data_IF_235116811072
#
_entry.id   IF_235116811072
#
_cell.length_a   1.000
_cell.length_b   1.000
_cell.length_c   1.000
_cell.angle_alpha   90.00
_cell.angle_beta   90.00
_cell.angle_gamma   90.00
#
_symmetry.space_group_name_H-M   'P 1'
#
loop_
_entity.id
_entity.type
_entity.pdbx_description
1 polymer ?
#
# COMPACT_ATOMS: atom_id res chain seq x y z
N UNK A 1 -3.56 -14.27 -10.79
CA UNK A 1 -2.54 -12.44 -10.45
C UNK A 1 -1.15 -12.48 -10.48
N UNK A 2 -0.81 -11.75 -11.71
CA UNK A 2 0.73 -11.47 -11.36
C UNK A 2 0.50 -10.37 -10.78
N UNK A 3 2.17 -9.83 -9.64
CA UNK A 3 2.42 -9.76 -9.06
C UNK A 3 4.34 -8.95 -9.77
N UNK A 4 4.38 -7.80 -10.00
CA UNK A 4 5.44 -7.45 -10.63
C UNK A 4 6.77 -7.21 -9.00
N UNK A 5 7.66 -8.52 -9.07
CA UNK A 5 8.40 -8.10 -8.32
C UNK A 5 10.08 -7.77 -8.53
N UNK A 6 9.93 -6.29 -7.98
CA UNK A 6 11.69 -5.52 -8.17
C UNK A 6 12.58 -6.16 -8.07
N UNK A 7 14.21 -5.72 -8.48
CA UNK A 7 15.14 -5.64 -7.88
C UNK A 7 15.14 -5.37 -6.80
N UNK A 8 15.27 -5.65 -4.94
CA UNK A 8 14.88 -5.16 -4.19
C UNK A 8 13.66 -5.79 -3.01
N UNK A 9 13.73 -5.01 -2.44
CA UNK A 9 11.79 -5.19 -1.62
C UNK A 9 10.69 -4.59 -2.31
N UNK A 10 9.68 -5.74 -2.92
CA UNK A 10 8.21 -5.93 -3.12
C UNK A 10 7.15 -5.89 -1.87
N UNK A 11 6.75 -4.29 -1.64
CA UNK A 11 5.19 -5.11 -0.88
C UNK A 11 3.99 -5.44 -1.59
N UNK A 12 3.66 -6.94 -1.55
CA UNK A 12 2.72 -7.89 -1.87
C UNK A 12 1.23 -8.03 -1.36
N UNK A 13 0.46 -8.26 -1.76
CA UNK A 13 -0.65 -9.34 -1.03
C UNK A 13 -1.96 -9.82 -2.22
N UNK A 14 -1.99 -11.01 -1.73
CA UNK A 14 -2.78 -11.77 -2.77
C UNK A 14 -4.11 -11.93 -2.90
N UNK A 15 -5.02 -11.14 -3.69
CA UNK A 15 -6.49 -11.50 -4.00
C UNK A 15 -7.07 -12.67 -4.63
N UNK A 16 -6.03 -13.61 -4.58
CA UNK A 16 -6.46 -14.79 -5.11
C UNK A 16 -6.17 -16.01 -3.78
N UNK A 17 -7.08 -17.09 -4.12
CA UNK A 17 -6.55 -17.96 -3.00
C UNK A 17 -6.53 -19.70 -4.03
N UNK A 18 -5.50 -20.42 -3.67
CA UNK A 18 -5.54 -21.49 -3.99
C UNK A 18 -4.55 -22.54 -2.37
N UNK A 19 -4.71 -23.99 -2.72
CA UNK A 19 -4.23 -24.71 -1.60
C UNK A 19 -2.57 -24.65 -1.53
N UNK A 20 -2.21 -24.34 -2.68
CA UNK A 20 -0.51 -24.21 -2.86
C UNK A 20 0.02 -23.07 -1.91
N UNK A 21 -0.57 -22.19 -1.53
CA UNK A 21 -0.44 -21.09 -0.71
C UNK A 21 -0.26 -21.44 1.00
N UNK A 22 -0.25 -22.63 1.04
CA UNK A 22 0.12 -23.86 2.49
C UNK A 22 1.55 -23.69 2.40
N UNK A 23 2.16 -23.86 1.17
CA UNK A 23 3.62 -23.42 1.12
C UNK A 23 4.12 -22.30 0.45
N UNK A 24 5.16 -21.54 0.73
CA UNK A 24 5.25 -20.72 0.17
C UNK A 24 6.79 -21.51 -0.56
N UNK A 25 7.03 -22.36 -0.90
CA UNK A 25 8.27 -23.00 -2.09
C UNK A 25 7.34 -23.23 -2.74
N UNK A 26 5.85 -23.25 -2.76
CA UNK A 26 5.14 -24.20 -4.14
C UNK A 26 4.59 -22.73 -4.78
N UNK A 27 4.42 -21.76 -4.08
CA UNK A 27 4.09 -20.62 -4.93
C UNK A 27 5.28 -20.19 -5.54
N UNK A 28 6.56 -20.13 -4.79
CA UNK A 28 7.52 -18.88 -5.66
C UNK A 28 8.53 -20.35 -6.48
N UNK A 29 8.25 -21.42 -6.34
CA UNK A 29 9.32 -22.70 -7.52
C UNK A 29 9.43 -22.22 -8.54
N UNK A 30 8.53 -21.36 -9.70
CA UNK A 30 8.83 -21.12 -10.68
C UNK A 30 9.34 -19.55 -11.13
N UNK A 31 9.85 -18.93 -10.02
CA UNK A 31 10.94 -18.07 -10.36
C UNK A 31 12.32 -17.95 -9.68
N UNK A 32 13.11 -17.24 -10.01
CA UNK A 32 14.59 -17.33 -10.08
C UNK A 32 15.02 -16.48 -8.44
N UNK A 33 15.82 -17.37 -7.91
CA UNK A 33 15.97 -16.63 -6.25
C UNK A 33 17.77 -16.44 -6.34
N UNK A 34 18.41 -15.66 -5.47
CA UNK A 34 19.71 -15.93 -5.08
C UNK A 34 19.51 -15.96 -3.49
N UNK A 35 20.57 -16.73 -3.25
CA UNK A 35 21.73 -16.97 -1.36
C UNK A 35 20.90 -15.85 -1.20
N UNK A 36 19.66 -15.62 0.04
CA UNK A 36 19.44 -14.16 1.00
C UNK A 36 18.38 -13.67 0.44
N UNK A 37 17.77 -14.24 -1.28
CA UNK A 37 16.01 -13.72 -0.84
C UNK A 37 15.35 -13.96 0.23
N UNK A 38 14.50 -12.33 0.31
CA UNK A 38 13.23 -13.08 1.92
C UNK A 38 12.19 -12.91 1.46
N UNK A 39 11.14 -13.58 2.16
CA UNK A 39 9.99 -12.58 2.56
C UNK A 39 9.36 -12.73 3.70
N UNK A 40 9.65 -11.29 4.25
CA UNK A 40 8.80 -11.29 5.40
C UNK A 40 7.13 -10.99 5.72
N UNK A 41 6.91 -10.94 7.12
CA UNK A 41 5.48 -10.90 7.78
C UNK A 41 5.49 -9.94 8.44
N UNK A 42 4.15 -9.17 8.94
CA UNK A 42 3.76 -8.12 9.88
C UNK A 42 4.42 -8.54 11.07
N UNK A 43 4.36 -9.69 11.77
CA UNK A 43 4.43 -11.10 13.02
C UNK A 43 5.89 -11.15 12.98
N UNK A 44 6.48 -10.68 12.42
CA UNK A 44 8.14 -10.86 12.33
C UNK A 44 8.08 -12.43 11.77
N UNK A 45 7.44 -13.12 10.99
CA UNK A 45 7.40 -14.17 10.27
C UNK A 45 8.50 -13.80 9.07
N UNK A 46 9.66 -14.95 8.97
CA UNK A 46 10.51 -14.83 7.83
C UNK A 46 10.68 -16.01 7.02
N UNK A 47 10.86 -16.00 6.00
CA UNK A 47 11.92 -16.66 5.34
C UNK A 47 12.95 -16.48 4.92
N UNK A 48 14.08 -16.98 4.27
CA UNK A 48 15.13 -17.21 3.13
C UNK A 48 15.51 -17.89 2.51
N UNK A 49 15.61 -17.88 1.30
CA UNK A 49 16.27 -18.37 0.52
C UNK A 49 17.49 -19.23 0.39
N UNK A 50 17.76 -20.17 0.31
CA UNK A 50 19.15 -20.66 -0.05
C UNK A 50 19.10 -21.59 -1.05
N UNK A 51 20.76 -21.73 -2.06
CA UNK A 51 20.59 -22.56 -3.29
C UNK A 51 20.38 -23.62 -2.85
N UNK A 52 20.91 -24.53 -1.96
CA UNK A 52 20.94 -25.61 -1.56
C UNK A 52 19.79 -26.35 -0.61
N UNK A 53 18.82 -25.12 0.06
CA UNK A 53 18.20 -25.17 1.01
C UNK A 53 16.82 -25.10 0.51
N UNK A 54 16.80 -24.43 -0.24
CA UNK A 54 15.33 -23.63 -0.94
C UNK A 54 15.07 -22.91 0.32
N UNK A 55 13.54 -22.42 0.38
CA UNK A 55 13.23 -21.66 1.62
C UNK A 55 13.15 -22.00 2.54
N UNK A 56 13.91 -21.56 3.51
CA UNK A 56 13.71 -22.04 4.92
C UNK A 56 13.52 -20.32 6.22
N UNK A 57 12.53 -21.20 7.04
CA UNK A 57 12.25 -19.78 7.76
C UNK A 57 10.82 -20.05 8.93
N UNK A 58 10.81 -19.14 9.20
CA UNK A 58 9.25 -19.59 10.31
C UNK A 58 8.21 -19.04 9.96
N UNK A 59 8.59 -18.55 8.39
CA UNK A 59 7.27 -18.00 7.21
C UNK A 59 7.01 -19.36 6.45
N UNK A 60 6.35 -19.82 6.36
CA UNK A 60 5.88 -21.16 5.63
C UNK A 60 4.69 -21.01 4.48
N UNK A 61 3.82 -20.35 4.85
CA UNK A 61 2.82 -20.00 4.23
C UNK A 61 2.24 -18.36 3.57
N UNK A 62 1.79 -18.69 2.28
CA UNK A 62 1.00 -17.52 2.33
C UNK A 62 -0.48 -17.02 2.93
N UNK A 63 -0.87 -16.44 3.13
CA UNK A 63 -2.30 -16.17 2.86
C UNK A 63 -2.89 -14.78 2.57
N UNK A 64 -4.82 -14.26 2.61
CA UNK A 64 -4.76 -13.29 2.26
C UNK A 64 -5.45 -12.39 3.46
N UNK A 65 -4.37 -12.09 4.79
CA UNK A 65 -4.83 -11.57 5.91
C UNK A 65 -3.91 -10.58 6.11
N UNK A 66 -2.92 -10.76 5.27
CA UNK A 66 -1.94 -9.26 5.03
C UNK A 66 -0.93 -9.15 4.05
N UNK A 67 -0.26 -8.24 4.06
CA UNK A 67 0.74 -7.98 3.07
C UNK A 67 1.69 -9.09 3.53
N UNK A 68 2.57 -9.11 2.60
CA UNK A 68 4.29 -9.32 2.63
C UNK A 68 5.23 -8.83 2.02
N UNK A 69 6.33 -8.69 2.26
CA UNK A 69 7.51 -7.81 1.73
C UNK A 69 8.54 -9.02 1.06
N UNK A 70 8.46 -8.94 -0.07
CA UNK A 70 9.24 -9.92 -0.88
C UNK A 70 10.50 -9.07 -1.19
N UNK A 71 11.56 -9.73 -1.01
CA UNK A 71 12.98 -8.83 -1.08
C UNK A 71 13.36 -10.11 -2.63
N UNK A 72 13.65 -9.60 -4.07
CA UNK A 72 14.11 -10.23 -4.70
C UNK A 72 15.78 -9.93 -5.09
N UNK A 73 16.43 -10.71 -6.06
CA UNK A 73 17.58 -10.02 -6.39
C UNK A 73 17.23 -9.97 -7.83
N UNK A 74 16.19 -10.64 -8.49
CA UNK A 74 15.69 -10.45 -9.70
C UNK A 74 14.57 -9.77 -9.96
N UNK A 75 14.41 -8.66 -10.77
CA UNK A 75 12.93 -7.84 -11.39
C UNK A 75 12.49 -9.05 -11.79
N UNK A 76 11.46 -9.54 -11.66
CA UNK A 76 10.53 -10.84 -12.36
C UNK A 76 9.26 -10.63 -12.05
N UNK A 77 8.15 -11.64 -13.06
CA UNK A 77 7.18 -11.89 -12.42
C UNK A 77 6.59 -12.87 -11.30
N UNK A 78 5.72 -12.55 -10.38
CA UNK A 78 5.40 -13.59 -9.70
C UNK A 78 3.60 -14.03 -10.05
N UNK A 79 3.92 -14.95 -10.69
CA UNK A 79 2.59 -15.49 -11.22
C UNK A 79 1.23 -16.44 -9.73
N UNK A 80 0.59 -16.31 -9.43
CA UNK A 80 -0.52 -17.12 -8.48
C UNK A 80 -1.30 -17.12 -9.28
N UNK A 81 -1.95 -18.23 -9.76
CA UNK A 81 -3.13 -19.04 -10.30
C UNK A 81 -4.12 -19.13 -9.19
N UNK A 82 -5.11 -18.98 -8.95
CA UNK A 82 -6.12 -19.25 -8.04
C UNK A 82 -7.19 -18.29 -8.03
N UNK A 83 -8.53 -19.02 -7.22
CA UNK A 83 -9.71 -18.33 -7.10
C UNK A 83 -9.64 -17.03 -6.72
N UNK A 84 -10.54 -16.03 -6.99
CA UNK A 84 -10.36 -14.60 -6.46
C UNK A 84 -11.59 -14.91 -5.20
N UNK A 85 -10.58 -13.75 -4.20
CA UNK A 85 -11.19 -14.11 -2.96
C UNK A 85 -12.19 -13.20 -2.88
N UNK A 86 -13.13 -13.72 -2.06
CA UNK A 86 -14.42 -12.82 -1.96
C UNK A 86 -14.40 -11.95 -0.55
N UNK A 87 -14.61 -10.58 -1.35
CA UNK A 87 -14.24 -9.65 -0.24
C UNK A 87 -15.09 -9.63 1.05
N UNK A 88 -16.64 -9.99 0.31
CA UNK A 88 -17.77 -10.35 1.47
C UNK A 88 -17.36 -10.23 2.62
N UNK A 89 -16.57 -11.69 2.64
CA UNK A 89 -16.74 -12.98 3.57
C UNK A 89 -14.96 -12.44 4.46
N UNK A 90 -13.98 -11.52 3.72
CA UNK A 90 -12.84 -11.15 4.51
C UNK A 90 -12.81 -9.52 5.02
N UNK A 91 -13.18 -9.74 6.75
CA UNK A 91 -13.44 -8.55 6.99
C UNK A 91 -11.76 -8.35 8.32
N UNK A 92 -11.27 -7.11 7.65
CA UNK A 92 -9.66 -7.11 8.04
C UNK A 92 -9.90 -6.44 9.32
N UNK A 93 -8.88 -6.73 10.54
CA UNK A 93 -8.86 -6.28 11.54
C UNK A 93 -7.70 -5.13 12.12
N UNK A 94 -7.69 -3.75 12.02
CA UNK A 94 -7.35 -2.76 11.78
C UNK A 94 -7.34 -2.15 13.38
N UNK A 95 -5.92 -2.20 14.15
CA UNK A 95 -5.54 -2.13 15.39
C UNK A 95 -4.98 -0.51 15.11
N UNK A 96 -5.28 0.30 16.38
CA UNK A 96 -4.70 1.66 16.49
C UNK A 96 -3.03 0.94 17.10
N UNK A 97 -2.84 0.41 18.41
CA UNK A 97 -2.08 -0.01 19.43
C UNK A 97 -1.78 -1.22 19.71
N UNK A 98 -0.49 -1.53 19.38
CA UNK A 98 -0.48 -3.12 20.26
C UNK A 98 -0.75 -3.30 22.23
N UNK A 99 -0.17 -4.55 22.48
CA UNK A 99 -0.49 -5.03 23.65
C UNK A 99 -0.16 -4.01 25.10
N UNK A 100 1.19 -3.32 23.98
CA UNK A 100 1.86 -2.28 25.26
C UNK A 100 1.43 -0.40 24.87
N UNK A 101 0.21 -0.61 23.96
CA UNK A 101 -0.21 0.76 23.99
C UNK A 101 0.71 1.53 22.91
N UNK A 102 1.48 1.40 22.05
CA UNK A 102 2.22 1.55 20.98
C UNK A 102 1.39 1.76 20.03
N UNK A 103 1.49 2.76 19.12
CA UNK A 103 0.34 2.60 17.67
C UNK A 103 1.47 1.59 16.68
N UNK A 104 0.49 1.18 15.88
CA UNK A 104 1.03 0.02 15.10
C UNK A 104 0.81 0.27 13.73
N UNK A 105 1.52 -0.09 12.93
CA UNK A 105 1.22 -0.22 10.97
C UNK A 105 0.44 -1.71 11.17
N UNK A 106 -0.56 -1.73 10.30
CA UNK A 106 -1.35 -2.20 10.02
C UNK A 106 -0.61 -3.22 8.54
N UNK A 107 -0.25 -4.35 8.64
CA UNK A 107 -0.04 -4.80 7.08
C UNK A 107 -1.33 -5.06 6.26
N UNK A 108 -1.69 -4.05 5.51
CA UNK A 108 -2.87 -4.60 5.09
C UNK A 108 -3.07 -5.00 3.62
N UNK A 109 -3.92 -6.34 3.15
CA UNK A 109 -3.60 -7.31 1.58
C UNK A 109 -4.80 -6.00 0.81
N UNK A 110 -4.72 -5.90 -0.23
CA UNK A 110 -5.78 -5.67 -1.88
C UNK A 110 -6.25 -6.73 -1.52
N UNK A 111 -7.39 -6.92 -1.83
CA UNK A 111 -8.60 -7.80 -1.54
C UNK A 111 -9.40 -7.91 -3.20
N UNK A 112 -9.65 -6.66 -3.72
CA UNK A 112 -10.49 -6.47 -4.62
C UNK A 112 -9.70 -6.69 -6.15
N UNK A 113 -10.74 -7.11 -7.06
CA UNK A 113 -10.33 -7.80 -8.50
C UNK A 113 -9.60 -6.25 -9.23
N UNK A 114 -9.89 -5.32 -9.10
CA UNK A 114 -9.39 -4.42 -9.76
C UNK A 114 -8.78 -3.00 -8.92
N UNK A 115 -8.61 -2.11 -9.93
CA UNK A 115 -8.00 -0.84 -9.32
C UNK A 115 -8.88 -0.05 -8.83
N UNK A 116 -8.99 0.23 -7.87
CA UNK A 116 -10.30 1.35 -6.80
C UNK A 116 -9.38 2.66 -5.98
N UNK A 117 -9.64 3.78 -6.55
CA UNK A 117 -9.55 4.97 -5.72
C UNK A 117 -9.35 4.75 -4.53
N UNK A 118 -8.62 5.36 -3.59
CA UNK A 118 -8.36 5.23 -2.20
C UNK A 118 -9.47 5.19 -1.86
N UNK A 119 -10.62 6.14 -1.84
CA UNK A 119 -11.93 6.24 -1.14
C UNK A 119 -12.60 5.66 -1.26
N UNK A 120 -12.47 5.00 -3.07
CA UNK A 120 -13.43 3.68 -3.19
C UNK A 120 -12.97 2.30 -2.48
N UNK A 121 -11.77 2.09 -2.69
CA UNK A 121 -11.05 1.01 -1.52
C UNK A 121 -11.24 1.03 -0.34
N UNK A 122 -11.74 2.26 0.30
CA UNK A 122 -11.06 1.93 1.84
C UNK A 122 -12.95 2.67 2.72
N UNK A 123 -14.05 2.20 1.71
CA UNK A 123 -15.11 3.10 2.13
C UNK A 123 -15.84 1.88 2.75
N UNK A 124 -15.34 1.04 3.12
CA UNK A 124 -16.22 -0.14 4.63
C UNK A 124 -14.73 0.11 5.29
N UNK A 125 -13.97 0.97 5.35
CA UNK A 125 -13.37 1.26 6.36
C UNK A 125 -13.46 3.18 7.93
N UNK A 126 -14.17 2.66 8.52
CA UNK A 126 -14.62 3.61 9.65
C UNK A 126 -13.15 4.61 10.03
N UNK A 127 -12.40 5.71 8.94
CA UNK A 127 -11.10 6.38 9.17
C UNK A 127 -11.62 7.35 10.02
N UNK A 128 -10.37 7.76 10.98
CA UNK A 128 -10.45 9.18 11.77
C UNK A 128 -9.05 9.92 11.27
N UNK A 129 -9.89 11.28 11.65
CA UNK A 129 -8.69 12.69 11.08
C UNK A 129 -7.55 12.50 11.18
N UNK A 130 -6.71 12.28 10.34
CA UNK A 130 -5.29 11.80 10.62
C UNK A 130 -4.76 10.56 10.84
N UNK A 131 -5.59 9.04 10.24
CA UNK A 131 -5.09 7.97 9.74
C UNK A 131 -4.62 8.10 8.74
N UNK A 132 -3.52 7.30 8.58
CA UNK A 132 -2.49 7.13 7.27
C UNK A 132 -2.49 5.57 6.60
N UNK A 133 -2.67 5.79 5.55
CA UNK A 133 -2.32 4.79 4.72
C UNK A 133 -1.19 4.82 3.46
N UNK A 134 -0.32 3.94 3.65
CA UNK A 134 1.00 3.47 2.70
C UNK A 134 1.17 2.53 1.87
N UNK A 135 1.36 3.15 0.75
CA UNK A 135 2.05 1.93 -0.37
C UNK A 135 3.80 1.54 -0.23
N UNK A 136 4.55 1.54 -0.71
CA UNK A 136 5.66 1.17 -0.85
C UNK A 136 6.60 2.31 -1.57
N UNK A 137 6.11 3.09 -1.99
CA UNK A 137 6.13 4.55 -3.33
C UNK A 137 5.54 5.64 -2.76
N UNK A 138 4.65 5.86 -1.69
CA UNK A 138 3.30 7.02 -1.42
C UNK A 138 2.36 6.90 -0.75
N UNK A 139 1.60 7.71 0.24
CA UNK A 139 1.04 8.02 1.19
C UNK A 139 -0.29 8.50 0.92
N UNK A 140 -1.20 8.67 1.73
CA UNK A 140 -2.20 9.21 1.92
C UNK A 140 -3.11 9.31 3.45
N UNK A 141 -3.41 10.53 3.79
CA UNK A 141 -3.94 10.51 5.31
C UNK A 141 -5.34 11.24 5.13
N UNK A 142 -6.16 10.66 6.12
CA UNK A 142 -7.53 10.92 5.60
C UNK A 142 -7.58 12.31 6.63
N UNK A 143 -8.48 12.63 5.80
CA UNK A 143 -9.08 14.31 6.32
C UNK A 143 -11.02 13.99 6.40
N UNK A 144 -11.08 14.50 7.15
CA UNK A 144 -12.87 13.84 7.54
C UNK A 144 -13.91 14.78 6.48
N UNK A 145 -13.66 15.59 5.90
CA UNK A 145 -14.30 16.78 5.42
C UNK A 145 -14.01 15.97 3.48
N UNK A 146 -12.37 15.89 3.25
CA UNK A 146 -11.56 15.52 1.57
C UNK A 146 -11.77 14.23 1.34
N UNK A 147 -11.65 13.21 2.28
CA UNK A 147 -11.29 11.91 2.40
C UNK A 147 -10.11 11.68 2.83
N UNK A 148 -9.74 10.36 1.56
CA UNK A 148 -7.84 9.92 1.53
C UNK A 148 -6.88 11.26 0.60
N UNK A 149 -5.95 11.69 1.27
CA UNK A 149 -5.46 12.79 0.61
C UNK A 149 -4.05 12.36 0.63
N UNK A 150 -3.21 12.36 -0.48
CA UNK A 150 -1.79 12.19 -0.56
C UNK A 150 -1.60 11.57 -2.19
N UNK A 151 -0.21 11.27 -1.98
CA UNK A 151 0.22 10.67 -3.15
C UNK A 151 -0.22 9.37 -4.04
N UNK A 152 -0.42 8.62 -2.67
CA UNK A 152 -1.22 7.42 -2.76
C UNK A 152 -2.44 7.64 -3.41
N UNK A 153 -2.67 7.60 -4.72
CA UNK A 153 -4.60 7.60 -5.27
C UNK A 153 -5.52 6.67 -5.39
N UNK A 154 -4.75 4.95 -5.77
CA UNK A 154 -5.18 3.90 -5.82
C UNK A 154 -4.68 3.20 -5.44
N UNK A 155 -5.67 2.35 -5.09
CA UNK A 155 -5.11 0.52 -4.48
C UNK A 155 -5.10 -0.35 -5.69
N UNK A 156 -4.16 -1.34 -6.05
CA UNK A 156 -4.28 -2.15 -7.09
C UNK A 156 -3.82 -3.56 -6.79
N UNK A 157 -4.75 -4.59 -7.32
CA UNK A 157 -4.48 -5.88 -6.79
C UNK A 157 -2.65 -6.44 -7.25
N UNK A 158 -2.29 -7.71 -5.85
CA UNK A 158 -1.13 -7.32 -5.92
C UNK A 158 -0.03 -6.65 -5.22
N UNK A 159 -0.68 -5.48 -5.23
CA UNK A 159 0.44 -4.37 -3.86
C UNK A 159 -0.25 -4.70 -1.98
N UNK A 160 0.53 -4.61 -1.74
CA UNK A 160 0.60 -4.37 -0.15
C UNK A 160 0.62 -3.31 0.34
N UNK A 161 -0.13 -2.85 1.59
CA UNK A 161 -0.04 -1.22 2.31
C UNK A 161 -0.03 -1.78 3.31
N UNK A 162 0.04 -0.53 4.24
CA UNK A 162 0.16 -0.19 5.58
C UNK A 162 -0.69 0.67 5.60
N UNK A 163 -1.45 0.41 7.04
CA UNK A 163 -2.37 1.06 7.38
C UNK A 163 -2.42 1.60 8.64
N UNK A 164 -2.29 3.00 9.59
CA UNK A 164 -2.01 3.28 10.85
C UNK A 164 -3.28 4.40 11.14
N UNK A 165 -3.71 3.54 12.30
CA UNK A 165 -5.15 4.19 12.84
C UNK A 165 -4.44 4.84 14.21
N UNK A 166 -4.79 6.71 14.27
CA UNK A 166 -4.62 7.50 15.30
C UNK A 166 -5.69 7.25 16.25
N UNK A 167 -6.73 6.57 16.40
CA UNK A 167 -7.72 6.53 17.06
C UNK A 167 -7.04 5.25 18.35
N UNK A 168 -7.77 5.31 19.66
CA UNK A 168 -7.28 4.31 20.42
C UNK A 168 -8.36 2.68 20.36
N UNK A 169 -9.00 2.97 19.20
CA UNK A 169 -10.22 1.77 19.24
C UNK A 169 -9.99 0.83 17.73
N UNK A 170 -9.88 -0.22 18.32
CA UNK A 170 -9.87 -1.13 16.40
C UNK A 170 -11.13 -0.98 15.39
N UNK A 171 -11.03 -0.56 14.61
CA UNK A 171 -11.59 -0.39 13.37
C UNK A 171 -11.39 -1.73 12.19
N UNK A 172 -12.43 -1.92 11.90
CA UNK A 172 -12.62 -2.87 10.54
C UNK A 172 -12.38 -2.76 9.39
N UNK A 173 -11.45 -3.21 8.12
CA UNK A 173 -11.52 -2.72 6.91
C UNK A 173 -12.46 -4.01 6.14
N UNK A 174 -13.47 -3.41 5.17
CA UNK A 174 -13.92 -4.71 4.35
C UNK A 174 -13.92 -3.92 3.19
N UNK A 175 -13.55 -4.49 2.20
CA UNK A 175 -13.10 -4.09 0.72
C UNK A 175 -14.51 -4.38 -0.05
N UNK A 176 -14.80 -3.20 -1.03
CA UNK A 176 -15.93 -3.38 -1.84
C UNK A 176 -16.00 -4.64 -2.86
N UNK A 177 -17.47 -5.11 -2.33
CA UNK A 177 -17.52 -6.79 -3.14
C UNK A 177 -17.38 -6.32 -4.80
N UNK A 178 -16.90 -6.92 -5.56
CA UNK A 178 -16.80 -6.86 -6.80
C UNK A 178 -18.29 -6.80 -7.91
N UNK A 179 -19.05 -7.32 -7.74
CA UNK A 179 -20.33 -7.77 -7.85
C UNK A 179 -21.15 -6.43 -7.27
N UNK A 180 -20.91 -5.16 -6.30
CA UNK A 180 -21.03 -3.93 -6.20
C UNK A 180 -21.14 -3.21 -7.55
N UNK A 181 -21.76 -3.28 -8.86
CA UNK A 181 -22.63 -2.10 -9.57
C UNK A 181 -22.56 -0.90 -8.42
N UNK A 182 -21.62 -0.14 -8.44
CA UNK A 182 -21.18 1.60 -7.77
C UNK A 182 -22.44 1.73 -7.04
N UNK A 183 -23.26 1.26 -5.99
CA UNK A 183 -23.67 1.89 -4.92
C UNK A 183 -23.20 3.23 -4.24
N UNK A 184 -23.55 4.85 -5.01
CA UNK A 184 -23.31 5.64 -4.76
C UNK A 184 -23.50 6.32 -3.36
N UNK A 185 -22.29 6.35 -2.63
CA UNK A 185 -22.30 7.01 -1.45
C UNK A 185 -22.31 8.48 -1.82
N UNK A 186 -23.58 8.90 -1.49
CA UNK A 186 -23.69 10.69 -1.77
C UNK A 186 -22.17 11.41 -1.33
N UNK A 187 -20.96 11.07 -1.68
CA UNK A 187 -19.66 12.58 -2.27
C UNK A 187 -20.76 13.52 -3.34
N UNK A 188 -21.14 14.61 -2.93
CA UNK A 188 -21.23 15.56 -3.90
C UNK A 188 -20.00 15.62 -4.72
N UNK A 189 -20.16 14.72 -5.94
CA UNK A 189 -19.25 15.57 -6.78
C UNK A 189 -19.53 16.13 -7.31
N UNK A 190 -18.60 17.33 -7.15
CA UNK A 190 -18.75 18.81 -8.23
C UNK A 190 -17.74 17.86 -9.40
N UNK A 191 -18.49 17.83 -10.00
CA UNK A 191 -17.79 17.57 -11.81
C UNK A 191 -17.19 18.35 -12.20
N UNK A 192 -15.88 17.91 -12.53
CA UNK A 192 -14.54 18.82 -13.24
C UNK A 192 -14.53 17.84 -14.09
N UNK A 193 -14.58 18.22 -15.19
CA UNK A 193 -14.34 17.13 -16.71
C UNK A 193 -12.47 16.93 -16.30
N UNK A 194 -12.47 16.26 -16.86
CA UNK A 194 -11.19 15.46 -17.50
C UNK A 194 -10.42 14.51 -16.50
N UNK A 195 -10.44 13.32 -16.80
CA UNK A 195 -9.70 12.31 -16.60
C UNK A 195 -8.16 12.88 -16.56
N UNK A 196 -7.68 13.14 -15.50
CA UNK A 196 -6.15 12.90 -15.12
C UNK A 196 -5.55 11.73 -16.28
N UNK A 197 -5.07 12.56 -17.08
CA UNK A 197 -4.09 11.72 -18.24
C UNK A 197 -2.76 11.39 -17.43
N UNK A 198 -2.61 9.92 -16.83
CA UNK A 198 -1.84 9.10 -15.99
C UNK A 198 -0.11 9.63 -16.46
N UNK A 199 0.02 11.08 -15.17
CA UNK A 199 1.41 11.16 -15.90
C UNK A 199 2.13 9.57 -14.70
N UNK A 200 3.16 9.34 -15.58
CA UNK A 200 4.35 8.91 -15.50
C UNK A 200 4.99 9.32 -14.57
N UNK A 201 5.31 8.83 -13.36
CA UNK A 201 6.16 9.60 -12.28
C UNK A 201 7.53 8.62 -12.10
N UNK A 202 8.28 8.78 -12.77
CA UNK A 202 9.43 8.12 -13.41
C UNK A 202 9.60 7.65 -11.94
N UNK A 203 9.89 5.75 -11.98
CA UNK A 203 9.87 4.94 -10.88
C UNK A 203 11.03 5.09 -9.63
N UNK A 204 10.35 5.54 -8.53
CA UNK A 204 11.45 6.18 -7.48
C UNK A 204 11.76 4.76 -7.67
N UNK A 205 13.75 5.14 -7.07
CA UNK A 205 14.71 4.41 -6.47
C UNK A 205 14.04 3.30 -5.12
N UNK A 206 13.62 2.05 -5.87
CA UNK A 206 12.96 1.37 -4.29
C UNK A 206 13.42 0.32 -4.04
N UNK A 207 15.09 0.24 -3.61
CA UNK A 207 16.12 -0.01 -3.29
C UNK A 207 16.03 0.40 -1.53
N UNK A 208 14.91 0.82 -0.80
CA UNK A 208 15.12 1.51 0.42
C UNK A 208 13.91 0.38 1.20
N UNK A 209 14.41 -0.24 1.94
CA UNK A 209 13.19 -0.54 2.37
C UNK A 209 12.34 0.16 3.46
N UNK A 210 12.81 1.19 3.94
CA UNK A 210 12.33 2.69 4.38
C UNK A 210 11.31 3.76 3.92
N UNK A 211 10.28 4.15 4.14
CA UNK A 211 9.87 5.11 3.58
C UNK A 211 10.15 6.26 4.84
N UNK A 212 10.72 7.43 4.29
CA UNK A 212 10.89 8.66 5.17
C UNK A 212 9.36 9.74 4.98
N UNK A 213 8.77 10.10 6.07
CA UNK A 213 8.05 11.25 6.04
C UNK A 213 8.68 12.36 6.54
N UNK A 214 8.32 13.72 5.69
CA UNK A 214 9.30 14.87 5.78
C UNK A 214 8.55 15.97 6.32
N UNK A 215 8.64 17.01 6.92
CA UNK A 215 8.31 18.27 6.93
C UNK A 215 8.84 19.54 5.86
N UNK A 216 8.46 20.09 5.22
CA UNK A 216 9.26 20.99 4.42
C UNK A 216 8.86 21.91 4.59
N UNK A 217 9.62 23.39 4.60
CA UNK A 217 9.82 24.18 5.13
C UNK A 217 9.81 25.26 3.54
N UNK A 218 9.18 26.02 2.79
CA UNK A 218 9.54 26.70 1.54
C UNK A 218 9.52 28.10 2.35
N UNK A 219 10.76 28.67 2.22
CA UNK A 219 11.23 30.11 2.09
C UNK A 219 11.80 31.40 1.13
N UNK A 220 10.69 31.82 0.85
CA UNK A 220 11.34 33.05 -0.66
C UNK A 220 10.14 32.71 -0.97
N UNK A 221 9.55 32.11 -1.84
CA UNK A 221 8.75 31.34 -2.57
C UNK A 221 7.35 31.42 -2.68
N UNK A 222 6.55 32.36 -3.21
CA UNK A 222 5.42 31.98 -3.03
C UNK A 222 4.70 30.55 -3.74
N UNK A 223 3.70 29.72 -2.77
CA UNK A 223 4.27 28.60 -3.48
C UNK A 223 2.31 28.19 -3.67
N UNK A 224 1.65 27.87 -4.40
CA UNK A 224 0.51 28.06 -5.34
C UNK A 224 0.25 26.28 -5.11
N UNK A 225 -1.40 25.89 -5.09
CA UNK A 225 -1.76 25.09 -5.25
C UNK A 225 -2.00 24.56 -6.93
N UNK A 226 -0.99 23.11 -6.65
CA UNK A 226 -0.89 22.57 -8.24
C UNK A 226 0.75 22.76 -7.89
N UNK A 227 1.44 23.20 -7.63
CA UNK A 227 3.02 23.44 -7.32
C UNK A 227 3.35 22.13 -6.79
N UNK A 228 4.42 21.87 -7.17
CA UNK A 228 4.94 19.84 -6.54
C UNK A 228 6.70 20.30 -6.47
N UNK A 229 6.09 19.79 -4.75
CA UNK A 229 7.66 19.87 -4.11
C UNK A 229 8.47 18.13 -4.30
N UNK A 230 9.33 18.10 -5.11
CA UNK A 230 10.16 17.23 -5.11
C UNK A 230 11.31 16.96 -4.61
N UNK A 231 11.56 15.92 -4.20
CA UNK A 231 12.46 15.11 -2.88
C UNK A 231 13.99 14.49 -3.78
N UNK A 232 15.08 14.98 -3.63
CA UNK A 232 16.32 14.40 -3.68
C UNK A 232 17.09 14.05 -2.90
N UNK A 233 17.95 12.55 -2.49
CA UNK A 233 19.07 12.38 -1.95
C UNK A 233 20.49 12.27 -2.99
N UNK A 234 21.34 12.51 -2.39
CA UNK A 234 22.83 12.56 -3.63
C UNK A 234 22.64 12.04 -5.20
N UNK A 235 21.76 13.46 -5.71
CA UNK A 235 21.48 13.75 -6.61
C UNK A 235 20.39 13.03 -6.78
N UNK A 236 20.09 11.61 -6.83
CA UNK A 236 18.46 10.68 -7.01
C UNK A 236 17.51 11.21 -6.70
N UNK A 237 16.30 11.21 -7.33
CA UNK A 237 15.13 11.46 -7.21
C UNK A 237 14.56 10.30 -6.23
N UNK A 238 13.68 10.90 -5.39
CA UNK A 238 13.07 10.66 -4.01
C UNK A 238 11.68 9.95 -4.38
N UNK A 239 11.15 11.09 -4.56
CA UNK A 239 9.80 11.59 -4.54
C UNK A 239 9.23 12.65 -4.81
N UNK A 240 7.60 12.80 -5.34
CA UNK A 240 7.61 14.16 -4.96
C UNK A 240 6.21 14.47 -4.39
N UNK A 241 5.17 15.55 -4.08
CA UNK A 241 4.15 15.59 -3.28
C UNK A 241 3.56 17.07 -3.99
N UNK A 242 2.27 16.76 -4.42
CA UNK A 242 1.67 18.16 -4.82
C UNK A 242 1.23 19.29 -3.60
N UNK A 243 1.73 20.18 -3.97
CA UNK A 243 0.68 20.95 -2.89
C UNK A 243 -0.40 21.10 -2.65
N UNK A 244 -0.91 21.22 -1.85
CA UNK A 244 -2.53 21.35 -1.28
C UNK A 244 -2.77 22.28 -0.35
N UNK A 245 -3.84 23.65 -0.54
CA UNK A 245 -4.15 24.27 0.26
C UNK A 245 -4.90 24.14 1.05
N UNK A 246 -4.67 24.23 2.42
CA UNK A 246 -6.05 24.30 3.50
C UNK A 246 -7.30 25.73 3.35
N UNK A 247 -8.25 25.29 3.03
CA UNK A 247 -9.24 26.21 2.54
C UNK A 247 -9.52 27.50 4.05
N UNK A 248 -8.54 27.22 5.19
CA UNK A 248 -9.19 28.06 6.62
C UNK A 248 -7.77 29.06 6.58
N UNK A 249 -7.03 28.39 6.39
CA UNK A 249 -5.82 29.06 6.82
C UNK A 249 -4.74 29.20 5.67
N UNK A 250 -3.97 29.95 4.82
CA UNK A 250 -3.42 30.36 3.48
C UNK A 250 -2.07 29.59 3.39
N UNK A 251 -1.85 28.58 4.51
CA UNK A 251 -0.24 27.69 4.73
C UNK A 251 -0.40 26.38 3.47
N UNK A 252 0.08 26.64 2.81
CA UNK A 252 0.88 25.24 1.70
C UNK A 252 0.87 24.33 2.54
N UNK A 253 0.65 22.86 2.44
CA UNK A 253 1.01 21.82 2.73
C UNK A 253 1.29 20.93 1.67
N UNK A 254 2.48 20.54 2.12
CA UNK A 254 2.88 18.97 1.25
C UNK A 254 2.60 17.78 1.65
N UNK A 255 2.44 16.92 1.02
CA UNK A 255 2.61 15.39 1.01
C UNK A 255 2.94 14.62 0.43
#
# INVERSE_FOLDING_TARGET
>A
LDVALENGWTWTSFNVSNDKMADISEILRNNEWASGDEVKREDGGVSTYGTETGWVGSLRSFDNEGMFMVRSSYAQTLSVIGKPVNTADNILTVRSVNDKGVAVWNYIPYLAQKNLTLNEALAGYEAEEGDVVKSQSGFAMYNGNLGWIGSLTYMQPGRGYMLQRIGTTTATLQYPSDNAQGGRANVKTRSMGNEPEMVDYGVANTNYARTMSMVATVEGIEVNEGDVLKAYANGEFRGESPVICRGESDEPLFF
#
